data_IF_034320012234
#
_entry.id   IF_034320012234
#
_cell.length_a   1.000
_cell.length_b   1.000
_cell.length_c   1.000
_cell.angle_alpha   90.00
_cell.angle_beta   90.00
_cell.angle_gamma   90.00
#
_symmetry.space_group_name_H-M   'P 1'
#
loop_
_entity.id
_entity.type
_entity.pdbx_description
1 polymer ?
#
# COMPACT_ATOMS: atom_id res chain seq x y z
N UNK A 1 -3.71 31.95 0.31
CA UNK A 1 -4.04 30.90 0.06
C UNK A 1 -4.88 29.80 1.64
N UNK A 2 -5.96 29.41 0.61
CA UNK A 2 -6.79 28.69 1.78
C UNK A 2 -6.36 27.47 2.43
N UNK A 3 -6.45 26.90 3.78
CA UNK A 3 -5.75 25.86 4.28
C UNK A 3 -6.56 24.49 3.44
N UNK A 4 -7.53 24.57 3.03
CA UNK A 4 -8.29 23.19 2.33
C UNK A 4 -7.35 22.66 0.73
N UNK A 5 -6.79 23.98 0.38
CA UNK A 5 -6.27 23.92 -1.20
C UNK A 5 -4.64 23.27 -0.80
N UNK A 6 -4.43 23.79 0.38
CA UNK A 6 -2.73 23.02 0.81
C UNK A 6 -2.76 21.28 0.91
N UNK A 7 -4.00 20.98 2.11
CA UNK A 7 -4.42 20.16 2.09
C UNK A 7 -4.23 18.43 0.90
N UNK A 8 -5.43 19.28 0.21
CA UNK A 8 -5.82 18.53 -0.99
C UNK A 8 -4.53 18.49 -1.74
N UNK A 9 -3.38 19.29 -2.00
CA UNK A 9 -2.07 19.26 -2.53
C UNK A 9 -1.47 17.93 -1.69
N UNK A 10 -1.22 18.22 -0.36
CA UNK A 10 -0.59 17.08 0.35
C UNK A 10 -0.97 16.22 0.28
N UNK A 11 -1.54 15.71 0.37
CA UNK A 11 -2.98 14.22 -0.29
C UNK A 11 -2.42 13.81 -1.45
N UNK A 12 -2.56 14.40 -2.42
CA UNK A 12 -2.56 14.37 -4.18
C UNK A 12 -0.75 13.88 -4.06
N UNK A 13 0.69 14.49 -3.51
CA UNK A 13 1.37 14.24 -3.60
C UNK A 13 2.07 12.80 -2.89
N UNK A 14 1.66 12.63 -1.58
CA UNK A 14 1.52 11.22 -0.43
C UNK A 14 0.71 10.43 -1.52
N UNK A 15 -0.22 10.59 -2.25
CA UNK A 15 -1.10 9.21 -2.50
C UNK A 15 -0.54 9.37 -4.48
N UNK A 16 0.40 9.84 -5.30
CA UNK A 16 1.37 9.89 -6.31
C UNK A 16 2.08 8.37 -6.38
N UNK A 17 2.71 8.17 -5.13
CA UNK A 17 4.20 7.02 -4.94
C UNK A 17 2.88 5.49 -5.20
N UNK A 18 1.78 5.41 -4.36
CA UNK A 18 1.21 3.80 -4.12
C UNK A 18 0.91 3.76 -5.52
N UNK A 19 0.37 5.11 -6.02
CA UNK A 19 -0.84 4.89 -7.44
C UNK A 19 0.53 4.70 -8.53
N UNK A 20 1.51 5.11 -8.60
CA UNK A 20 2.66 4.81 -9.33
C UNK A 20 3.09 3.42 -9.65
N UNK A 21 3.02 2.74 -8.79
CA UNK A 21 3.10 1.44 -8.08
C UNK A 21 2.12 0.49 -8.37
N UNK A 22 0.55 0.87 -8.57
CA UNK A 22 -0.25 0.20 -8.62
C UNK A 22 -0.78 0.27 -10.68
N UNK A 23 -0.21 1.32 -10.76
CA UNK A 23 0.21 1.33 -12.58
C UNK A 23 0.57 0.86 -12.87
N UNK A 24 1.96 0.89 -12.59
CA UNK A 24 3.12 -0.26 -12.73
C UNK A 24 2.97 -1.41 -12.53
N UNK A 25 2.07 -2.12 -12.11
CA UNK A 25 1.18 -3.30 -11.73
C UNK A 25 0.55 -3.54 -13.22
N UNK A 26 -0.21 -2.48 -13.75
CA UNK A 26 -0.94 -2.54 -14.93
C UNK A 26 -0.19 -3.09 -16.13
N UNK A 27 0.78 -1.89 -16.27
CA UNK A 27 1.71 -1.90 -17.24
C UNK A 27 2.24 -3.35 -17.45
N UNK A 28 2.75 -4.49 -16.11
CA UNK A 28 3.48 -5.36 -16.39
C UNK A 28 2.16 -6.74 -16.26
N UNK A 29 1.49 -6.46 -16.31
CA UNK A 29 0.10 -7.02 -17.03
C UNK A 29 0.06 -7.11 -18.21
N UNK A 30 -0.34 -5.94 -19.13
CA UNK A 30 -0.68 -5.72 -20.75
C UNK A 30 0.79 -6.06 -21.09
N UNK A 31 1.95 -6.04 -20.37
CA UNK A 31 3.33 -6.80 -21.33
C UNK A 31 2.99 -8.01 -21.30
N UNK A 32 2.93 -8.98 -19.65
CA UNK A 32 2.34 -10.39 -19.78
C UNK A 32 1.69 -11.08 -20.62
N UNK A 33 0.66 -9.83 -21.16
CA UNK A 33 -0.57 -10.51 -21.85
C UNK A 33 -0.24 -10.03 -23.52
N UNK A 34 0.53 -9.01 -23.49
CA UNK A 34 1.13 -9.02 -25.34
C UNK A 34 2.17 -9.64 -25.70
N UNK A 35 2.80 -10.57 -24.40
CA UNK A 35 3.77 -12.10 -24.46
C UNK A 35 3.46 -13.21 -24.53
N UNK A 36 1.31 -13.40 -23.95
CA UNK A 36 1.23 -14.36 -24.26
C UNK A 36 0.00 -14.41 -25.33
N UNK A 37 -0.05 -13.71 -26.21
CA UNK A 37 -0.63 -13.74 -27.29
C UNK A 37 0.50 -14.01 -28.22
N UNK A 38 2.04 -13.82 -28.32
CA UNK A 38 2.77 -13.69 -28.72
C UNK A 38 3.48 -15.39 -28.86
N UNK A 39 3.40 -15.50 -27.64
CA UNK A 39 4.04 -16.71 -27.33
C UNK A 39 3.04 -18.16 -27.29
N UNK A 40 1.91 -18.18 -27.17
CA UNK A 40 1.27 -18.96 -26.98
C UNK A 40 0.72 -19.64 -25.51
N UNK A 41 1.53 -19.40 -24.44
CA UNK A 41 1.71 -19.30 -22.78
C UNK A 41 2.19 -18.22 -21.62
N UNK A 42 1.55 -18.37 -20.60
CA UNK A 42 1.49 -17.44 -19.59
C UNK A 42 3.09 -17.59 -19.13
N UNK A 43 3.49 -16.28 -19.66
CA UNK A 43 5.20 -16.33 -18.46
C UNK A 43 4.81 -15.56 -17.06
N UNK A 44 4.48 -16.09 -16.27
CA UNK A 44 4.81 -15.45 -15.44
C UNK A 44 6.29 -14.89 -14.19
N UNK A 45 6.06 -13.44 -14.85
CA UNK A 45 7.74 -13.08 -13.63
C UNK A 45 7.47 -13.59 -12.47
N UNK A 46 8.56 -13.81 -11.61
CA UNK A 46 8.12 -13.97 -10.46
C UNK A 46 8.79 -12.54 -9.62
N UNK A 47 7.52 -12.56 -8.14
CA UNK A 47 7.80 -11.20 -7.45
C UNK A 47 9.06 -11.17 -6.43
N UNK A 48 9.71 -12.54 -6.50
CA UNK A 48 10.71 -12.61 -5.39
C UNK A 48 11.79 -11.76 -6.82
N UNK A 49 12.45 -12.35 -7.72
CA UNK A 49 13.51 -10.84 -8.69
C UNK A 49 13.29 -9.77 -8.10
N UNK A 50 12.10 -8.93 -7.79
CA UNK A 50 11.90 -7.58 -8.07
C UNK A 50 12.31 -7.14 -6.30
N UNK A 51 11.89 -8.32 -5.50
CA UNK A 51 11.65 -8.42 -4.09
C UNK A 51 13.43 -8.44 -3.15
N UNK A 52 14.36 -8.87 -4.39
CA UNK A 52 15.38 -9.16 -3.47
C UNK A 52 16.25 -7.80 -4.09
N UNK A 53 15.95 -7.36 -5.19
CA UNK A 53 16.26 -5.95 -5.78
C UNK A 53 16.26 -4.72 -4.73
N UNK A 54 15.00 -4.67 -4.31
CA UNK A 54 14.39 -3.67 -3.52
C UNK A 54 14.46 -3.89 -2.09
N UNK A 55 14.20 -4.75 -1.47
CA UNK A 55 14.67 -5.00 0.26
C UNK A 55 15.86 -5.53 0.42
N UNK A 56 16.47 -5.10 1.81
CA UNK A 56 17.57 -5.79 2.44
C UNK A 56 17.50 -6.80 2.09
N UNK A 57 18.52 -7.32 2.24
CA UNK A 57 18.66 -9.12 2.21
C UNK A 57 18.30 -9.92 3.76
N UNK A 58 18.91 -8.82 4.82
CA UNK A 58 18.35 -9.07 6.17
C UNK A 58 17.09 -9.34 6.41
N UNK A 59 16.39 -8.16 5.70
CA UNK A 59 14.75 -8.44 5.97
C UNK A 59 14.03 -9.28 5.30
N UNK A 60 14.58 -9.79 4.11
CA UNK A 60 14.10 -10.93 3.46
C UNK A 60 14.22 -11.79 3.84
N UNK A 61 15.28 -12.33 4.45
CA UNK A 61 15.70 -13.24 5.34
C UNK A 61 15.12 -13.45 6.62
N UNK A 62 14.63 -12.68 7.35
CA UNK A 62 13.74 -12.54 8.37
C UNK A 62 12.38 -12.87 8.16
N UNK A 63 11.74 -12.47 6.83
CA UNK A 63 10.68 -12.61 6.33
C UNK A 63 10.23 -14.06 5.89
N UNK A 64 11.22 -14.61 5.55
CA UNK A 64 10.99 -16.40 5.26
C UNK A 64 11.35 -16.78 6.49
N UNK A 65 11.67 -16.58 7.20
CA UNK A 65 11.85 -17.22 8.39
C UNK A 65 11.50 -16.50 9.55
N UNK A 66 10.16 -15.59 10.10
CA UNK A 66 9.75 -15.14 11.33
C UNK A 66 10.15 -15.82 12.47
N UNK A 67 11.14 -15.88 13.25
CA UNK A 67 11.21 -16.58 14.54
C UNK A 67 9.96 -16.58 15.64
N UNK A 68 9.16 -15.44 15.50
CA UNK A 68 8.74 -15.15 16.51
C UNK A 68 6.52 -14.86 15.99
N UNK A 69 6.59 -15.67 14.75
CA UNK A 69 5.52 -14.98 14.28
C UNK A 69 4.93 -15.93 12.74
N UNK A 70 3.87 -17.26 13.66
CA UNK A 70 4.07 -18.64 13.21
C UNK A 70 2.61 -18.34 11.83
N UNK A 71 1.64 -17.52 12.32
CA UNK A 71 1.07 -16.81 11.12
C UNK A 71 1.59 -16.34 10.15
N UNK A 72 2.86 -15.00 9.98
CA UNK A 72 2.81 -14.52 9.52
C UNK A 72 3.84 -15.67 8.08
N UNK A 73 4.33 -16.47 8.60
CA UNK A 73 4.99 -17.38 7.53
C UNK A 73 3.96 -18.18 6.84
N UNK A 74 2.82 -18.63 7.01
CA UNK A 74 1.65 -18.99 6.08
C UNK A 74 1.44 -18.44 5.61
N UNK A 75 1.20 -16.69 5.92
CA UNK A 75 0.52 -15.50 5.10
C UNK A 75 2.03 -15.28 3.89
N UNK A 76 2.94 -15.22 4.21
CA UNK A 76 4.23 -14.67 3.40
C UNK A 76 4.76 -15.83 2.46
N UNK A 77 4.08 -17.48 2.76
CA UNK A 77 4.87 -17.81 1.79
C UNK A 77 4.26 -17.87 0.25
N UNK A 78 2.80 -17.95 0.67
CA UNK A 78 1.94 -18.22 -0.94
C UNK A 78 2.59 -16.82 -1.41
N UNK A 79 2.75 -15.05 -0.99
CA UNK A 79 2.53 -13.96 -1.06
C UNK A 79 4.20 -14.25 -2.12
N UNK A 80 4.77 -14.79 -2.05
CA UNK A 80 6.21 -14.95 -2.83
C UNK A 80 5.88 -15.84 -3.56
N UNK A 81 5.43 -16.36 -3.80
CA UNK A 81 5.01 -17.48 -5.25
C UNK A 81 4.32 -16.28 -6.27
N UNK A 82 3.61 -15.41 -5.55
CA UNK A 82 2.41 -14.96 -6.48
C UNK A 82 3.39 -14.02 -7.83
N UNK A 83 1.98 -13.86 -8.72
CA UNK A 83 2.54 -13.26 -10.01
C UNK A 83 2.94 -12.02 -9.71
N UNK A 84 3.99 -11.45 -10.41
CA UNK A 84 4.66 -10.31 -9.69
C UNK A 84 3.19 -9.09 -10.52
N UNK A 85 2.46 -9.15 -11.51
CA UNK A 85 1.68 -8.20 -11.92
C UNK A 85 0.53 -7.73 -10.99
N UNK A 86 -0.27 -9.42 -10.06
CA UNK A 86 -0.90 -9.38 -9.48
C UNK A 86 -0.38 -8.86 -7.88
N UNK A 87 1.03 -9.17 -7.68
CA UNK A 87 1.63 -8.32 -6.35
C UNK A 87 1.48 -6.86 -6.30
N UNK A 88 1.98 -6.10 -7.10
CA UNK A 88 2.20 -5.21 -7.59
C UNK A 88 0.80 -4.23 -7.69
N UNK A 89 0.14 -4.88 -8.10
CA UNK A 89 -1.75 -4.37 -7.84
C UNK A 89 -2.29 -4.51 -6.36
N UNK A 90 -1.57 -5.79 -5.95
CA UNK A 90 -2.40 -5.80 -4.17
C UNK A 90 -1.57 -4.81 -3.75
N UNK A 91 -0.30 -4.97 -3.21
CA UNK A 91 0.51 -3.85 -2.54
C UNK A 91 0.15 -2.35 -2.59
N UNK A 92 -0.03 -2.10 -4.09
CA UNK A 92 -0.44 -0.80 -4.57
C UNK A 92 -1.51 0.02 -3.91
N UNK A 93 -2.32 -1.35 -4.16
CA UNK A 93 -4.36 -0.97 -4.09
C UNK A 93 -4.29 -0.96 -1.85
N UNK A 94 -3.34 -2.06 -1.30
CA UNK A 94 -3.54 -1.90 -0.15
C UNK A 94 -3.02 -0.20 0.53
N UNK A 95 -1.60 -0.16 -0.30
CA UNK A 95 -1.58 1.47 0.29
C UNK A 95 -1.97 2.21 -0.07
N UNK A 96 -2.61 2.45 -1.08
CA UNK A 96 -3.69 3.38 -1.23
C UNK A 96 -5.02 3.36 -0.29
N UNK A 97 -5.16 2.27 0.13
CA UNK A 97 -6.08 2.43 1.61
C UNK A 97 -6.03 2.45 2.27
N UNK A 98 -4.85 2.05 3.25
CA UNK A 98 -4.13 2.52 4.42
C UNK A 98 -3.69 3.74 4.44
N UNK A 99 -3.20 4.46 3.31
CA UNK A 99 -2.15 5.84 3.66
C UNK A 99 -3.62 7.09 3.43
N UNK A 100 -4.96 6.56 2.91
CA UNK A 100 -5.88 6.91 2.63
C UNK A 100 -6.66 7.13 3.74
N UNK A 101 -6.88 6.00 4.98
CA UNK A 101 -7.08 6.13 6.29
C UNK A 101 -6.19 6.76 6.96
N UNK A 102 -5.40 6.71 6.78
CA UNK A 102 -4.43 7.53 7.96
C UNK A 102 -4.59 8.62 7.81
N UNK A 103 -4.52 8.93 6.49
CA UNK A 103 -4.91 10.69 6.28
C UNK A 103 -6.07 11.10 6.63
N UNK A 104 -7.23 10.68 6.69
CA UNK A 104 -8.20 10.79 7.13
C UNK A 104 -8.35 10.85 8.64
N UNK A 105 -7.60 10.35 9.54
CA UNK A 105 -7.47 10.00 10.90
C UNK A 105 -7.00 11.67 11.19
N UNK A 106 -5.42 11.51 10.66
CA UNK A 106 -4.91 12.49 10.78
C UNK A 106 -5.67 14.03 10.11
N UNK A 107 -6.79 13.73 9.65
CA UNK A 107 -7.42 15.19 8.96
C UNK A 107 -8.32 15.20 10.17
N UNK A 108 -8.74 14.24 10.61
CA UNK A 108 -9.79 14.84 11.61
C UNK A 108 -9.47 15.72 13.02
N UNK A 109 -10.60 16.77 12.96
CA UNK A 109 -10.37 17.93 14.07
C UNK A 109 -10.59 17.19 15.40
N UNK A 110 -9.28 16.65 15.82
CA UNK A 110 -9.85 16.43 17.11
C UNK A 110 -10.70 17.99 17.95
N UNK A 111 -11.98 16.80 18.37
CA UNK A 111 -12.83 17.40 19.58
C UNK A 111 -12.22 17.44 20.80
N UNK A 112 -11.43 18.04 20.73
CA UNK A 112 -10.86 18.40 22.73
C UNK A 112 -12.58 19.14 22.96
N UNK A 113 -12.80 18.06 23.91
CA UNK A 113 -14.03 18.47 24.41
C UNK A 113 -13.89 19.72 25.12
N UNK A 114 -14.70 20.90 24.44
CA UNK A 114 -15.04 22.16 24.57
C UNK A 114 -15.95 21.68 25.97
N UNK A 115 -15.32 21.59 27.38
CA UNK A 115 -15.92 21.59 28.57
C UNK A 115 -16.92 22.79 28.32
N UNK A 116 -18.25 22.59 28.18
CA UNK A 116 -18.96 23.57 27.96
C UNK A 116 -19.39 24.11 29.43
N UNK A 117 -18.85 25.44 29.76
CA UNK A 117 -18.96 26.23 30.54
C UNK A 117 -19.91 27.03 30.70
N UNK A 118 -20.75 27.06 30.02
CA UNK A 118 -21.97 27.51 29.96
C UNK A 118 -23.11 26.87 30.73
N UNK A 119 -22.85 26.13 31.28
CA UNK A 119 -24.01 25.15 32.23
C UNK A 119 -24.00 25.97 33.72
N UNK A 120 -23.00 26.47 34.44
CA UNK A 120 -23.17 27.04 35.28
C UNK A 120 -23.42 28.56 35.82
N UNK A 121 -24.60 28.98 34.69
CA UNK A 121 -25.22 30.19 34.67
C UNK A 121 -26.61 30.29 34.83
N UNK A 122 -26.89 29.24 35.08
CA UNK A 122 -28.68 29.39 35.18
C UNK A 122 -29.07 28.00 36.49
N UNK A 123 -29.12 28.40 37.41
CA UNK A 123 -29.17 27.62 38.69
C UNK A 123 -28.90 28.49 39.65
#
# INVERSE_FOLDING_TARGET
MTKQTIRKQIRKLFLFIPVSIALSGMVVLAYQGYFWMKLGHWKSLDSRLVLNKVLPINFLQWLRNPSSWLGLKKIISPFFNFPLALFLLLVGLIAILLLSKIFDLFSKPEKIGVLDSRSWRTG
#
